data_IF_360749174047
#
_entry.id   IF_360749174047
#
_cell.length_a   1.000
_cell.length_b   1.000
_cell.length_c   1.000
_cell.angle_alpha   90.00
_cell.angle_beta   90.00
_cell.angle_gamma   90.00
#
_symmetry.space_group_name_H-M   'P 1'
#
loop_
_entity.id
_entity.type
_entity.pdbx_description
1 polymer ?
#
# COMPACT_ATOMS: atom_id res chain seq x y z
N UNK A 1 0.20 29.65 -6.26
CA UNK A 1 -0.85 29.31 -6.93
C UNK A 1 -0.24 27.72 -6.10
N UNK A 2 -0.18 27.22 -4.67
CA UNK A 2 -0.24 25.76 -5.26
C UNK A 2 -1.94 25.18 -4.93
N UNK A 3 -2.06 24.14 -6.13
CA UNK A 3 -3.08 23.83 -6.50
C UNK A 3 -2.91 22.34 -5.96
N UNK A 4 -3.30 21.85 -4.92
CA UNK A 4 -3.69 20.72 -4.19
C UNK A 4 -4.58 20.46 -5.11
N UNK A 5 -3.93 18.72 -5.97
CA UNK A 5 -4.65 18.29 -6.93
C UNK A 5 -5.11 16.70 -6.83
N UNK A 6 -6.04 16.63 -5.61
CA UNK A 6 -6.31 15.51 -5.68
C UNK A 6 -7.67 14.97 -6.61
N UNK A 7 -7.40 13.97 -7.01
CA UNK A 7 -8.35 12.61 -7.37
C UNK A 7 -8.79 11.07 -7.01
N UNK A 8 -9.80 10.85 -7.29
CA UNK A 8 -9.99 9.29 -7.05
C UNK A 8 -10.40 9.14 -8.66
N UNK A 9 -9.29 7.80 -8.75
CA UNK A 9 -9.34 7.22 -9.90
C UNK A 9 -9.89 5.93 -9.56
N UNK A 10 -10.30 5.05 -10.32
CA UNK A 10 -10.68 3.73 -10.60
C UNK A 10 -9.47 3.63 -11.99
N UNK A 11 -8.61 2.07 -11.16
CA UNK A 11 -7.65 1.67 -12.13
C UNK A 11 -7.66 0.36 -12.44
N UNK A 12 -8.03 0.23 -13.90
CA UNK A 12 -8.35 -1.08 -14.38
C UNK A 12 -7.38 -2.05 -14.38
N UNK A 13 -7.12 -3.06 -13.67
CA UNK A 13 -5.60 -4.21 -13.99
C UNK A 13 -6.52 -4.97 -14.29
N UNK A 14 -7.09 -5.19 -15.81
CA UNK A 14 -7.30 -6.33 -16.35
C UNK A 14 -5.78 -6.92 -17.20
N UNK A 15 -5.36 -6.09 -17.59
CA UNK A 15 -4.26 -6.51 -18.74
C UNK A 15 -2.90 -6.93 -18.05
N UNK A 16 -2.95 -7.33 -16.32
CA UNK A 16 -2.01 -7.77 -15.72
C UNK A 16 -2.14 -9.51 -16.13
N UNK A 17 -3.50 -10.08 -16.39
CA UNK A 17 -3.37 -11.51 -16.49
C UNK A 17 -2.43 -11.61 -17.70
N UNK A 18 -1.95 -10.76 -18.94
CA UNK A 18 -1.53 -11.31 -20.25
C UNK A 18 -0.15 -11.56 -19.65
N UNK A 19 0.23 -11.45 -18.56
CA UNK A 19 1.54 -11.27 -18.00
C UNK A 19 1.51 -13.21 -17.43
N UNK A 20 2.76 -13.60 -17.28
CA UNK A 20 2.65 -14.90 -16.58
C UNK A 20 2.54 -14.92 -14.94
N UNK A 21 1.83 -15.76 -14.97
CA UNK A 21 1.50 -15.69 -13.07
C UNK A 21 2.09 -15.36 -12.46
N UNK A 22 3.27 -15.65 -12.22
CA UNK A 22 4.45 -15.25 -11.50
C UNK A 22 4.89 -13.60 -11.38
N UNK A 23 4.68 -12.67 -12.53
CA UNK A 23 4.93 -11.84 -12.17
C UNK A 23 3.82 -10.31 -12.54
N UNK A 24 2.37 -11.03 -12.19
CA UNK A 24 1.11 -10.13 -11.91
C UNK A 24 1.33 -9.20 -11.23
N UNK A 25 1.22 -9.49 -9.70
CA UNK A 25 1.88 -8.38 -9.29
C UNK A 25 2.67 -7.27 -9.38
N UNK A 26 3.83 -7.82 -9.74
CA UNK A 26 4.69 -6.82 -9.81
C UNK A 26 4.31 -5.85 -11.40
N UNK A 27 3.49 -6.83 -12.56
CA UNK A 27 3.11 -5.93 -13.49
C UNK A 27 2.03 -4.86 -12.82
N UNK A 28 1.26 -5.55 -11.79
CA UNK A 28 0.04 -4.49 -11.46
C UNK A 28 0.50 -3.25 -10.70
N UNK A 29 1.89 -2.84 -9.95
CA UNK A 29 2.09 -1.94 -9.86
C UNK A 29 2.94 -0.95 -10.66
N UNK A 30 3.28 -1.49 -11.91
CA UNK A 30 4.30 -1.02 -12.92
C UNK A 30 3.01 -0.42 -13.95
N UNK A 31 1.99 -0.96 -13.85
CA UNK A 31 0.61 -0.71 -14.57
C UNK A 31 -0.12 0.83 -13.44
N UNK A 32 0.10 0.99 -12.55
CA UNK A 32 -0.55 2.01 -11.33
C UNK A 32 0.70 2.95 -11.75
N UNK A 33 1.79 2.89 -12.06
CA UNK A 33 2.85 3.80 -11.96
C UNK A 33 2.44 4.56 -13.18
N UNK A 34 2.55 3.35 -14.38
CA UNK A 34 2.10 3.99 -16.22
C UNK A 34 0.99 4.83 -15.93
N UNK A 35 -0.48 4.67 -14.94
CA UNK A 35 -1.52 5.26 -14.80
C UNK A 35 -1.71 6.39 -14.03
N UNK A 36 -0.36 6.75 -13.14
CA UNK A 36 -0.67 8.09 -12.24
C UNK A 36 0.70 9.11 -13.53
N UNK A 37 1.40 8.73 -14.00
CA UNK A 37 2.29 8.80 -14.99
C UNK A 37 1.53 10.11 -15.96
N UNK A 38 0.51 8.88 -16.68
CA UNK A 38 -0.51 9.74 -17.56
C UNK A 38 -1.52 10.36 -17.41
N UNK A 39 -1.66 10.43 -16.08
CA UNK A 39 -2.85 11.06 -16.05
C UNK A 39 -2.50 12.86 -14.83
N UNK A 40 -1.37 12.72 -14.00
CA UNK A 40 -0.88 13.86 -13.42
C UNK A 40 0.31 14.41 -14.00
N UNK A 41 0.81 13.63 -15.18
CA UNK A 41 2.01 14.20 -16.16
C UNK A 41 3.66 14.73 -15.23
N UNK A 42 3.63 13.61 -14.32
CA UNK A 42 4.69 13.60 -13.44
C UNK A 42 5.43 12.56 -13.60
N UNK A 43 7.22 12.61 -13.17
CA UNK A 43 8.16 11.24 -13.05
C UNK A 43 7.75 10.67 -11.93
N UNK A 44 7.96 11.53 -11.07
CA UNK A 44 7.99 11.04 -9.48
C UNK A 44 7.41 10.29 -8.96
N UNK A 45 6.69 8.77 -8.32
CA UNK A 45 5.75 8.26 -8.17
C UNK A 45 6.03 7.51 -7.03
N UNK A 46 5.29 8.38 -5.85
CA UNK A 46 5.03 6.89 -4.95
C UNK A 46 4.35 6.33 -4.05
N UNK A 47 3.83 4.67 -4.10
CA UNK A 47 3.04 4.39 -3.92
C UNK A 47 3.11 3.94 -2.22
N UNK A 48 1.98 4.24 -1.68
CA UNK A 48 1.33 4.04 -0.09
C UNK A 48 1.93 2.63 0.12
N UNK A 49 2.47 2.41 1.25
CA UNK A 49 2.98 1.06 1.51
C UNK A 49 1.24 0.07 1.77
N UNK A 50 0.11 0.82 2.12
CA UNK A 50 -1.29 0.21 2.21
C UNK A 50 -1.46 -0.75 0.98
N UNK A 51 -1.53 0.11 0.08
CA UNK A 51 -2.24 0.05 -1.41
C UNK A 51 -1.28 -1.30 -1.91
N UNK A 52 -0.18 -1.06 -1.82
CA UNK A 52 1.33 -2.44 -2.13
C UNK A 52 0.67 -3.52 -1.46
N UNK A 53 0.38 -3.42 0.21
CA UNK A 53 0.09 -4.79 0.56
C UNK A 53 -1.47 -4.80 0.08
N UNK A 54 -2.34 -4.24 -0.30
CA UNK A 54 -3.81 -4.69 -0.77
C UNK A 54 -3.72 -5.32 -2.06
N UNK A 55 -2.65 -5.03 -3.13
CA UNK A 55 -2.32 -5.71 -4.49
C UNK A 55 -1.54 -7.02 -4.04
N UNK A 56 -0.75 -6.95 -2.92
CA UNK A 56 -0.14 -8.34 -2.53
C UNK A 56 -0.84 -9.43 -1.71
N UNK A 57 -1.99 -9.12 -1.13
CA UNK A 57 -2.91 -9.67 -0.08
C UNK A 57 -3.50 -11.14 -0.46
N UNK A 58 -3.64 -11.35 -2.31
CA UNK A 58 -3.81 -12.58 -2.29
C UNK A 58 -3.02 -13.34 -3.28
N UNK A 59 -1.68 -12.64 -2.92
CA UNK A 59 -0.28 -13.31 -3.67
C UNK A 59 0.28 -12.48 -4.90
N UNK A 60 1.10 -13.35 -5.35
CA UNK A 60 1.70 -12.63 -6.59
C UNK A 60 0.65 -13.12 -7.91
N UNK A 61 -0.10 -14.41 -7.82
CA UNK A 61 -0.68 -14.74 -9.04
C UNK A 61 -1.71 -14.12 -8.99
N UNK A 62 -3.07 -13.35 -8.02
CA UNK A 62 -4.26 -13.10 -8.58
C UNK A 62 -4.19 -11.29 -7.60
N UNK A 63 -3.68 -10.98 -8.30
CA UNK A 63 -3.52 -8.73 -8.00
C UNK A 63 -5.23 -8.76 -8.40
N UNK A 64 -5.41 -7.66 -7.78
CA UNK A 64 -6.94 -7.31 -7.46
C UNK A 64 -7.25 -6.97 -9.03
N UNK A 65 -8.42 -7.17 -9.54
CA UNK A 65 -8.80 -6.92 -11.15
C UNK A 65 -9.32 -5.04 -11.56
N UNK A 66 -9.50 -4.52 -10.55
CA UNK A 66 -10.03 -2.71 -10.28
C UNK A 66 -9.36 -2.73 -8.68
N UNK A 67 -9.17 -1.43 -8.75
CA UNK A 67 -8.16 -0.89 -7.42
C UNK A 67 -9.22 1.11 -7.62
N UNK A 68 -9.70 1.08 -6.54
CA UNK A 68 -10.22 2.73 -6.63
C UNK A 68 -8.67 3.17 -5.51
N UNK A 69 -8.15 4.31 -6.24
CA UNK A 69 -6.93 4.76 -5.78
C UNK A 69 -7.06 6.26 -6.01
N UNK A 70 -6.55 6.83 -4.46
CA UNK A 70 -6.61 8.48 -4.65
C UNK A 70 -4.86 8.83 -4.73
N UNK A 71 -5.28 10.15 -5.59
CA UNK A 71 -3.65 10.78 -6.08
C UNK A 71 -3.84 11.99 -5.65
N UNK A 72 -2.71 12.26 -4.89
CA UNK A 72 -2.27 13.30 -4.24
C UNK A 72 -0.83 13.66 -4.93
N UNK A 73 -0.78 15.02 -5.59
CA UNK A 73 0.46 15.79 -5.75
C UNK A 73 1.33 16.47 -4.47
N UNK A 74 1.56 16.10 -4.19
CA UNK A 74 2.76 16.84 -3.01
C UNK A 74 3.33 18.18 -3.50
N UNK A 75 3.65 19.03 -2.49
CA UNK A 75 4.27 20.34 -3.63
C UNK A 75 6.11 20.06 -3.56
N UNK A 76 6.57 19.46 -2.88
CA UNK A 76 7.61 18.30 -3.33
C UNK A 76 7.88 17.93 -5.01
N UNK A 77 7.07 17.93 -5.66
CA UNK A 77 6.77 17.72 -6.91
C UNK A 77 6.70 15.82 -7.36
N UNK A 78 6.17 14.93 -6.50
CA UNK A 78 6.03 13.83 -6.64
C UNK A 78 4.51 13.51 -6.17
N UNK A 79 3.80 12.20 -6.77
CA UNK A 79 2.70 12.01 -6.49
C UNK A 79 2.49 10.86 -5.61
N UNK A 80 1.59 10.52 -4.48
CA UNK A 80 1.40 9.71 -3.34
C UNK A 80 0.55 9.35 -4.01
N UNK A 81 0.14 7.81 -4.15
CA UNK A 81 -0.78 7.46 -4.41
C UNK A 81 -1.56 5.95 -3.26
N UNK A 82 -2.89 6.69 -2.92
CA UNK A 82 -3.12 5.79 -1.60
C UNK A 82 -4.22 5.50 -1.81
N UNK A 83 -4.32 3.75 -1.51
CA UNK A 83 -6.14 3.23 -1.14
C UNK A 83 -6.67 4.45 -0.92
N UNK A 84 -7.88 4.44 -1.64
CA UNK A 84 -9.54 5.03 -1.37
C UNK A 84 -10.36 3.57 -0.53
N UNK A 85 -10.30 3.85 0.51
CA UNK A 85 -11.48 3.18 1.19
C UNK A 85 -12.42 4.25 0.89
N UNK A 86 -13.27 3.50 0.16
CA UNK A 86 -14.61 3.90 0.44
C UNK A 86 -15.46 4.32 1.84
N UNK A 87 -15.10 5.15 2.69
CA UNK A 87 -14.94 4.67 4.63
C UNK A 87 -17.17 4.98 4.26
N UNK A 88 -17.01 3.49 4.63
CA UNK A 88 -18.46 3.37 4.44
C UNK A 88 -18.47 3.76 6.50
N UNK A 89 -18.83 5.16 6.55
CA UNK A 89 -18.93 5.63 8.13
C UNK A 89 -20.03 4.80 8.53
N UNK A 90 -20.10 3.93 9.39
CA UNK A 90 -21.05 3.95 10.42
C UNK A 90 -20.88 2.04 11.03
N UNK A 91 -19.68 1.91 11.96
CA UNK A 91 -19.91 0.71 13.03
C UNK A 91 -19.25 1.61 14.16
N UNK A 92 -19.61 2.46 14.62
CA UNK A 92 -19.15 2.78 16.08
C UNK A 92 -19.83 1.70 16.89
N UNK A 93 -19.11 0.98 17.51
CA UNK A 93 -19.53 0.68 19.53
C UNK A 93 -18.21 0.60 20.20
N UNK A 94 -17.81 1.81 20.62
CA UNK A 94 -17.06 1.66 21.46
C UNK A 94 -17.38 1.34 22.84
N UNK A 95 -15.92 1.21 23.07
CA UNK A 95 -16.20 0.72 24.89
C UNK A 95 -16.60 -0.77 25.12
N UNK A 96 -15.64 -1.67 25.68
CA UNK A 96 -16.14 -2.14 27.24
C UNK A 96 -14.36 -2.72 27.53
N UNK A 97 -13.43 -2.14 27.91
CA UNK A 97 -12.53 -2.11 28.51
C UNK A 97 -12.73 -3.03 29.90
N UNK A 98 -12.14 -4.01 30.15
CA UNK A 98 -10.78 -4.44 30.62
C UNK A 98 -10.51 -5.67 31.43
N UNK A 99 -9.59 -6.47 31.32
CA UNK A 99 -8.71 -7.10 32.27
C UNK A 99 -8.21 -8.59 32.69
N UNK A 100 -6.98 -8.69 32.37
CA UNK A 100 -5.65 -9.21 33.02
C UNK A 100 -5.52 -10.63 31.54
N UNK A 101 -4.55 -11.12 31.28
CA UNK A 101 -3.04 -11.38 31.91
C UNK A 101 -2.00 -11.04 31.11
N UNK A 102 -1.28 -9.52 31.89
CA UNK A 102 0.32 -9.89 31.70
C UNK A 102 0.66 -10.81 33.46
N UNK A 103 1.62 -11.34 32.90
CA UNK A 103 2.88 -11.41 33.63
C UNK A 103 3.95 -12.88 33.51
N UNK A 104 5.04 -12.70 32.91
CA UNK A 104 6.29 -13.14 32.96
C UNK A 104 6.63 -14.18 31.75
N UNK A 105 7.14 -13.66 30.84
CA UNK A 105 8.56 -13.74 31.03
C UNK A 105 9.40 -13.12 30.33
N UNK A 106 10.41 -12.46 31.15
CA UNK A 106 11.43 -11.49 31.12
C UNK A 106 12.85 -11.51 29.97
N UNK A 107 13.47 -10.71 29.58
CA UNK A 107 14.88 -10.31 29.37
C UNK A 107 15.57 -10.95 29.50
N UNK A 108 16.80 -12.18 28.60
CA UNK A 108 18.25 -11.79 28.64
C UNK A 108 18.71 -12.06 27.39
N UNK A 109 19.65 -10.68 27.67
CA UNK A 109 20.48 -10.10 26.39
C UNK A 109 21.41 -11.22 26.55
N UNK A 110 22.47 -12.26 25.73
CA UNK A 110 23.73 -12.59 25.75
C UNK A 110 23.82 -13.05 24.31
N UNK A 111 24.59 -11.97 23.93
CA UNK A 111 25.94 -12.15 23.32
C UNK A 111 26.16 -12.94 22.16
N UNK A 112 27.19 -12.15 20.89
CA UNK A 112 27.39 -12.77 20.07
C UNK A 112 29.24 -13.56 20.58
N UNK A 113 29.61 -14.61 20.07
CA UNK A 113 31.11 -15.11 20.28
C UNK A 113 31.70 -14.43 18.73
N UNK A 114 32.32 -13.42 18.80
CA UNK A 114 33.41 -12.90 18.02
C UNK A 114 34.23 -13.86 18.42
N UNK A 115 35.39 -14.56 17.17
CA UNK A 115 36.30 -15.19 17.68
C UNK A 115 37.61 -15.08 18.46
N UNK A 116 38.29 -15.77 19.21
CA UNK A 116 39.94 -15.88 19.33
C UNK A 116 40.54 -17.47 19.90
N UNK A 117 41.73 -17.73 19.41
CA UNK A 117 42.37 -18.73 19.90
C UNK A 117 42.40 -20.08 18.81
#
# INVERSE_FOLDING_TARGET
MSQELERVYTIPLGKVKLSQSQHRAVRAINMIREFARHHMKVETIKIDEELARYIWSKGVRNPPRKIKVRMSKTDEGYILVSLFADDVETSATPEKETKKVEDKVDSTQEESPAKEV
#
